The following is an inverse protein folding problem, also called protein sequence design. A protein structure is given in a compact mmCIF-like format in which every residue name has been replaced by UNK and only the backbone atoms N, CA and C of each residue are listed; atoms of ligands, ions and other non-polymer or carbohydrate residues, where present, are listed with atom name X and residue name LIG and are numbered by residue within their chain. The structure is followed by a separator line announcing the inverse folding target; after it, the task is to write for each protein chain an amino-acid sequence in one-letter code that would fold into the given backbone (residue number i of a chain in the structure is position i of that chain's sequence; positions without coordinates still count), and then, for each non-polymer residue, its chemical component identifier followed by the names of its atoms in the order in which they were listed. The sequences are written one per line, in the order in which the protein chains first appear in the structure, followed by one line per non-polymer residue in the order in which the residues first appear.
data_IF_044487950177
#
_entry.id   IF_044487950177
#
_cell.length_a   1.000
_cell.length_b   1.000
_cell.length_c   1.000
_cell.angle_alpha   90.00
_cell.angle_beta   90.00
_cell.angle_gamma   90.00
#
_symmetry.space_group_name_H-M   'P 1'
#
loop_
_entity.id
_entity.type
_entity.pdbx_description
1 polymer ?
#
# COMPACT_ATOMS: atom_id res chain seq x y z
N UNK A 1 -4.11 -3.93 26.16
CA UNK A 1 -5.07 -3.90 24.82
C UNK A 1 -5.76 -2.92 24.62
N UNK A 2 -5.03 -1.85 23.80
CA UNK A 2 -5.63 -0.04 23.43
C UNK A 2 -7.32 -0.86 23.00
N UNK A 3 -7.67 -1.56 22.23
CA UNK A 3 -9.00 -1.38 21.44
C UNK A 3 -9.74 -1.63 22.60
N UNK A 4 -9.72 -3.16 23.36
CA UNK A 4 -10.70 -3.48 23.91
C UNK A 4 -10.59 -2.54 25.71
N UNK A 5 -9.62 -1.66 26.45
CA UNK A 5 -9.55 -0.72 26.76
C UNK A 5 -10.24 0.49 26.14
N UNK A 6 -10.12 0.91 24.77
CA UNK A 6 -10.73 1.95 24.42
C UNK A 6 -12.17 2.10 24.69
N UNK A 7 -12.60 0.70 24.44
CA UNK A 7 -13.99 0.50 24.59
C UNK A 7 -14.68 0.46 25.98
N UNK A 8 -13.76 -0.44 26.78
CA UNK A 8 -14.62 -0.44 28.06
C UNK A 8 -14.36 0.75 29.00
N UNK A 9 -13.66 1.84 28.85
CA UNK A 9 -13.52 3.18 29.29
C UNK A 9 -14.09 3.94 28.47
N UNK A 10 -14.80 3.93 27.20
CA UNK A 10 -15.77 4.86 26.63
C UNK A 10 -15.01 6.01 26.55
N UNK A 11 -13.95 5.35 25.58
CA UNK A 11 -12.60 6.56 25.07
C UNK A 11 -12.09 7.28 25.74
N UNK A 12 -11.94 7.29 27.12
CA UNK A 12 -11.57 8.24 27.68
C UNK A 12 -10.38 7.81 28.93
N UNK A 13 -9.20 8.40 29.00
CA UNK A 13 -7.89 8.21 29.61
C UNK A 13 -8.41 7.75 31.35
N UNK A 14 -7.89 6.57 32.08
CA UNK A 14 -8.56 5.68 33.13
C UNK A 14 -8.28 7.00 34.15
N UNK A 15 -7.13 7.63 33.89
CA UNK A 15 -6.48 8.44 34.92
C UNK A 15 -7.52 10.27 34.96
N UNK A 16 -6.83 10.89 33.86
CA UNK A 16 -7.11 12.47 33.55
C UNK A 16 -8.66 12.26 33.02
N UNK A 17 -9.35 11.26 32.56
CA UNK A 17 -10.86 11.22 31.68
C UNK A 17 -10.59 12.34 30.99
N UNK A 18 -9.68 12.75 30.30
CA UNK A 18 -9.75 13.15 28.92
C UNK A 18 -10.13 12.48 27.47
N UNK A 19 -10.52 12.72 26.54
CA UNK A 19 -11.29 12.07 25.38
C UNK A 19 -9.90 11.65 24.68
N UNK A 20 -9.59 10.29 24.24
CA UNK A 20 -8.79 9.60 23.49
C UNK A 20 -9.21 9.59 21.85
N UNK A 21 -8.06 10.06 21.47
CA UNK A 21 -8.68 9.81 19.77
C UNK A 21 -8.97 8.65 19.17
N UNK A 22 -10.70 8.51 18.54
CA UNK A 22 -10.36 7.22 17.83
C UNK A 22 -9.69 6.54 17.00
N UNK A 23 -8.53 7.39 16.11
CA UNK A 23 -7.38 6.85 15.84
C UNK A 23 -6.16 5.72 16.12
N UNK A 24 -6.31 5.91 17.52
CA UNK A 24 -5.66 5.11 18.00
C UNK A 24 -5.78 3.48 18.17
N UNK A 25 -7.22 3.48 18.79
CA UNK A 25 -8.15 2.04 18.52
C UNK A 25 -8.14 1.09 17.59
N UNK A 26 -8.38 2.42 16.35
CA UNK A 26 -8.56 1.48 14.52
C UNK A 26 -7.39 1.52 14.10
N UNK A 27 -6.49 2.25 14.39
CA UNK A 27 -5.14 1.53 13.59
C UNK A 27 -4.70 0.10 14.06
N UNK A 28 -4.79 0.05 15.45
CA UNK A 28 -4.46 -0.99 16.32
C UNK A 28 -5.58 -2.52 15.89
N UNK A 29 -6.42 -1.90 15.63
CA UNK A 29 -7.35 -2.74 14.73
C UNK A 29 -7.48 -2.99 13.41
N UNK A 30 -6.93 -2.01 13.03
CA UNK A 30 -6.58 -2.55 11.31
C UNK A 30 -5.04 -3.35 11.17
N UNK A 31 -4.02 -3.03 12.27
CA UNK A 31 -2.82 -3.68 12.01
C UNK A 31 -3.45 -5.22 12.38
N UNK A 32 -3.69 -5.30 13.70
CA UNK A 32 -4.47 -6.85 14.25
C UNK A 32 -5.40 -7.71 13.12
N UNK A 33 -6.69 -6.75 12.04
CA UNK A 33 -7.00 -8.09 11.27
C UNK A 33 -5.99 -7.78 9.87
N UNK A 34 -4.40 -7.37 9.70
CA UNK A 34 -3.77 -7.02 8.82
C UNK A 34 -2.81 -8.32 9.17
N UNK A 35 -2.44 -8.32 10.22
CA UNK A 35 -1.83 -9.74 10.82
C UNK A 35 -2.44 -10.82 10.63
N UNK A 36 -3.61 -10.90 11.22
CA UNK A 36 -4.62 -12.38 10.77
C UNK A 36 -4.64 -12.78 9.62
N UNK A 37 -4.69 -11.50 8.69
CA UNK A 37 -5.07 -12.26 7.19
C UNK A 37 -3.61 -12.54 6.48
N UNK A 38 -2.59 -11.64 6.91
CA UNK A 38 -1.22 -11.96 6.34
C UNK A 38 -0.71 -13.72 6.80
N UNK A 39 -1.33 -13.91 8.27
CA UNK A 39 -0.90 -15.30 8.82
C UNK A 39 -1.81 -16.50 7.98
N UNK A 40 -3.14 -16.28 7.83
CA UNK A 40 -3.85 -17.31 7.37
C UNK A 40 -3.25 -17.39 5.74
N UNK A 41 -2.59 -16.48 4.87
CA UNK A 41 -1.93 -16.76 3.79
C UNK A 41 -0.74 -16.80 3.57
N UNK A 42 0.42 -16.69 4.61
CA UNK A 42 1.60 -17.10 4.09
C UNK A 42 2.27 -17.71 5.59
N UNK A 43 1.42 -18.18 6.07
CA UNK A 43 1.88 -19.13 7.20
C UNK A 43 2.75 -18.44 8.77
N UNK A 44 3.16 -19.32 9.05
CA UNK A 44 4.36 -18.70 10.20
C UNK A 44 5.82 -18.54 9.18
N UNK A 45 5.81 -18.00 8.15
CA UNK A 45 7.01 -17.80 7.25
C UNK A 45 8.21 -16.55 7.45
N UNK A 46 8.94 -16.67 6.91
CA UNK A 46 10.06 -15.51 7.08
C UNK A 46 9.37 -14.19 5.86
N UNK A 47 8.58 -14.96 5.03
CA UNK A 47 7.89 -14.30 4.06
C UNK A 47 7.09 -13.36 4.72
N UNK A 48 6.30 -14.33 5.71
CA UNK A 48 5.14 -12.83 6.50
C UNK A 48 5.48 -12.09 7.34
N UNK A 49 6.95 -12.34 7.78
CA UNK A 49 7.57 -11.12 8.48
C UNK A 49 7.68 -9.65 7.77
N UNK A 50 8.36 -10.32 6.37
CA UNK A 50 8.50 -8.97 5.99
C UNK A 50 7.30 -8.06 5.11
N UNK A 51 6.27 -9.33 4.82
CA UNK A 51 5.12 -8.55 4.15
C UNK A 51 4.08 -8.21 5.20
N UNK A 52 4.40 -8.34 6.58
CA UNK A 52 4.07 -7.63 8.23
C UNK A 52 4.57 -6.20 8.08
N UNK A 53 5.72 -6.37 8.22
CA UNK A 53 6.94 -5.17 8.05
C UNK A 53 6.53 -4.46 7.09
N UNK A 54 6.04 -4.30 5.68
CA UNK A 54 5.82 -3.19 5.14
C UNK A 54 4.16 -3.23 4.82
N UNK A 55 3.18 -4.04 5.61
CA UNK A 55 1.74 -3.82 5.53
C UNK A 55 2.07 -2.75 7.02
N UNK A 56 3.02 -2.96 8.22
CA UNK A 56 2.70 -1.86 9.11
C UNK A 56 3.15 -0.64 8.55
N UNK A 57 4.41 -0.50 7.83
CA UNK A 57 4.89 0.79 7.14
C UNK A 57 3.93 1.94 6.23
N UNK A 58 3.43 0.70 5.44
CA UNK A 58 2.04 1.19 4.23
C UNK A 58 1.28 1.85 5.75
N UNK A 59 0.06 1.52 6.06
CA UNK A 59 -0.20 1.70 7.36
C UNK A 59 0.26 3.22 8.16
N UNK A 60 1.09 3.15 8.43
CA UNK A 60 2.06 4.33 8.86
C UNK A 60 1.78 5.87 8.04
N UNK A 61 2.72 5.15 6.80
CA UNK A 61 2.85 5.88 5.39
C UNK A 61 1.16 6.72 5.52
N UNK A 62 0.27 5.97 5.41
CA UNK A 62 -1.13 6.48 4.75
C UNK A 62 -1.81 7.36 5.85
N UNK A 63 -1.60 6.99 7.36
CA UNK A 63 -1.98 8.13 8.36
C UNK A 63 -0.95 9.50 7.75
N UNK A 64 -0.04 9.39 7.66
CA UNK A 64 0.56 10.60 7.78
C UNK A 64 0.44 11.49 6.71
N UNK A 65 0.52 10.44 5.63
CA UNK A 65 0.03 11.21 4.11
C UNK A 65 -1.26 11.95 4.25
N UNK A 66 -2.33 11.52 4.90
CA UNK A 66 -3.31 11.69 4.89
C UNK A 66 -3.33 13.23 6.06
N UNK A 67 -2.39 13.55 6.66
CA UNK A 67 -2.32 14.57 7.72
C UNK A 67 -1.56 15.71 7.21
N UNK A 68 0.03 15.32 6.56
CA UNK A 68 0.58 15.97 6.13
C UNK A 68 1.30 16.22 4.88
N UNK A 69 0.57 15.52 3.89
CA UNK A 69 0.55 15.47 2.27
C UNK A 69 2.25 15.05 2.29
N UNK A 70 3.38 13.94 2.74
CA UNK A 70 3.74 13.94 2.68
C UNK A 70 4.73 12.68 3.15
N UNK A 71 5.71 11.75 2.41
CA UNK A 71 6.04 10.10 2.47
C UNK A 71 7.65 10.80 3.11
N UNK A 72 7.53 10.25 4.43
CA UNK A 72 8.74 10.35 5.21
C UNK A 72 9.66 9.66 4.97
N UNK A 73 11.29 10.46 4.70
CA UNK A 73 12.08 9.03 4.16
C UNK A 73 12.98 8.18 5.11
N UNK A 74 12.29 8.53 5.89
CA UNK A 74 12.88 7.41 7.17
C UNK A 74 11.97 6.00 6.91
N UNK A 75 10.93 6.11 6.33
CA UNK A 75 9.72 4.46 5.91
C UNK A 75 10.56 4.32 4.68
N UNK A 76 11.35 5.30 3.95
CA UNK A 76 11.97 5.17 1.87
C UNK A 76 13.24 4.04 2.71
N UNK A 77 14.08 4.65 3.38
CA UNK A 77 15.23 3.87 4.34
C UNK A 77 14.59 2.57 4.34
N UNK A 78 13.94 2.67 5.45
CA UNK A 78 13.41 1.60 5.85
C UNK A 78 13.10 0.10 4.86
N UNK A 79 12.40 0.30 4.01
CA UNK A 79 11.65 -0.12 3.13
C UNK A 79 13.16 -1.22 2.51
N UNK A 80 13.60 0.20 2.27
CA UNK A 80 14.97 -0.61 1.10
C UNK A 80 15.86 -0.83 1.77
N UNK A 81 15.84 -1.19 3.00
CA UNK A 81 16.83 -2.04 4.21
C UNK A 81 16.08 -3.45 4.09
N UNK A 82 14.85 -3.48 4.26
CA UNK A 82 14.18 -4.83 3.79
C UNK A 82 14.20 -5.35 2.96
N UNK A 83 13.87 -4.54 2.01
CA UNK A 83 14.23 -4.88 0.60
C UNK A 83 15.58 -5.79 0.32
N UNK A 84 16.67 -5.05 0.50
CA UNK A 84 17.72 -5.72 0.59
C UNK A 84 18.19 -7.00 1.52
N UNK A 85 17.74 -7.09 2.61
CA UNK A 85 17.83 -7.83 3.41
C UNK A 85 17.04 -9.16 2.82
N UNK A 86 16.09 -8.91 2.65
CA UNK A 86 14.65 -9.91 1.96
C UNK A 86 15.67 -10.66 0.97
N UNK A 87 15.67 -9.76 -0.39
CA UNK A 87 16.59 -10.61 -1.36
C UNK A 87 17.81 -11.01 -0.92
N UNK A 88 18.61 -10.60 -0.43
CA UNK A 88 20.06 -11.45 0.44
C UNK A 88 19.72 -12.06 0.94
N UNK A 89 19.00 -12.76 1.79
CA UNK A 89 18.72 -13.76 2.62
C UNK A 89 17.50 -15.35 1.85
N UNK A 90 17.15 -14.57 0.43
CA UNK A 90 16.28 -15.13 -0.17
C UNK A 90 14.81 -15.88 0.82
N UNK A 91 13.95 -14.10 2.00
CA UNK A 91 12.99 -14.97 2.19
C UNK A 91 11.67 -14.67 1.68
N UNK A 92 12.33 -14.21 0.15
CA UNK A 92 10.92 -13.76 -0.52
C UNK A 92 10.62 -14.93 -1.86
N UNK A 93 10.13 -15.43 -2.63
CA UNK A 93 9.82 -16.57 -3.36
C UNK A 93 10.06 -15.79 -4.89
N UNK A 94 10.66 -14.66 -4.92
CA UNK A 94 11.33 -13.83 -6.39
C UNK A 94 12.77 -13.61 -5.93
N UNK A 95 13.21 -13.78 -7.57
CA UNK A 95 14.61 -13.67 -7.26
C UNK A 95 14.90 -12.02 -7.50
N UNK A 96 16.40 -11.46 -7.11
CA UNK A 96 17.16 -10.25 -7.03
C UNK A 96 16.12 -9.14 -8.48
N UNK A 97 16.52 -10.28 -9.64
CA UNK A 97 16.05 -9.55 -10.74
C UNK A 97 14.77 -9.58 -11.28
N UNK A 98 13.77 -10.11 -10.87
CA UNK A 98 12.04 -9.91 -10.39
C UNK A 98 12.09 -8.92 -10.15
N UNK A 99 12.76 -8.50 -8.41
CA UNK A 99 12.17 -7.57 -7.71
C UNK A 99 13.33 -6.19 -8.19
N UNK A 100 14.01 -6.18 -9.18
CA UNK A 100 14.35 -5.10 -9.74
C UNK A 100 13.08 -4.76 -11.09
N UNK A 101 13.47 -5.80 -12.08
CA UNK A 101 11.85 -5.46 -12.59
C UNK A 101 10.64 -4.80 -12.53
N UNK A 102 10.39 -5.38 -11.23
CA UNK A 102 9.06 -4.78 -10.57
C UNK A 102 9.79 -3.46 -9.95
N UNK A 103 10.29 -3.24 -9.45
CA UNK A 103 10.86 -2.00 -8.88
C UNK A 103 10.75 -0.90 -9.59
N UNK A 104 11.20 -0.72 -11.13
CA UNK A 104 10.92 -0.63 -12.37
C UNK A 104 9.98 -0.14 -12.90
N UNK A 105 9.38 -1.58 -12.65
CA UNK A 105 7.88 -1.41 -13.47
C UNK A 105 7.09 -0.21 -12.57
N UNK A 106 6.66 -0.63 -10.95
CA UNK A 106 5.79 0.33 -10.36
C UNK A 106 6.44 1.58 -10.62
N UNK A 107 7.56 1.98 -10.14
CA UNK A 107 8.28 3.57 -9.29
C UNK A 107 8.52 3.90 -10.69
N UNK A 108 8.96 3.17 -11.88
CA UNK A 108 9.04 3.62 -13.38
C UNK A 108 8.00 4.42 -14.25
N UNK A 109 6.78 3.35 -14.09
CA UNK A 109 5.64 4.21 -14.37
C UNK A 109 4.87 4.79 -13.71
N UNK A 110 4.95 5.23 -12.58
CA UNK A 110 5.45 6.22 -11.24
C UNK A 110 5.08 7.49 -12.06
N UNK A 111 7.25 7.19 -11.85
CA UNK A 111 7.53 8.39 -12.44
C UNK A 111 7.07 8.87 -14.10
N UNK A 112 6.43 7.92 -15.27
CA UNK A 112 6.53 8.35 -16.35
C UNK A 112 4.86 9.24 -16.47
N UNK A 113 4.19 8.37 -15.68
CA UNK A 113 3.06 9.28 -15.35
C UNK A 113 2.58 10.53 -14.70
N UNK A 114 3.53 10.64 -13.68
CA UNK A 114 3.75 11.81 -13.44
C UNK A 114 4.83 13.20 -14.37
N UNK A 115 5.66 12.72 -14.45
CA UNK A 115 6.21 13.53 -15.84
C UNK A 115 5.28 13.70 -16.93
N UNK A 116 4.18 12.76 -17.09
CA UNK A 116 3.22 13.40 -18.38
C UNK A 116 2.24 13.74 -17.51
N UNK A 117 2.50 14.20 -16.86
CA UNK A 117 1.13 14.65 -15.83
C UNK A 117 1.41 16.57 -15.62
N UNK A 118 2.53 16.51 -15.37
CA UNK A 118 3.68 17.53 -15.02
C UNK A 118 3.66 18.84 -16.03
N UNK A 119 3.99 17.31 -17.17
CA UNK A 119 4.11 18.54 -18.56
C UNK A 119 2.49 18.96 -19.31
N UNK A 120 2.02 18.10 -18.85
CA UNK A 120 0.42 18.53 -19.74
C UNK A 120 -0.45 19.75 -18.80
N UNK A 121 -0.36 19.21 -17.47
CA UNK A 121 -0.98 20.49 -16.26
C UNK A 121 -0.04 21.80 -15.69
N UNK A 122 1.06 21.39 -16.38
CA UNK A 122 2.68 22.62 -16.00
C UNK A 122 2.47 22.94 -14.21
N UNK A 123 2.33 21.63 -13.18
CA UNK A 123 1.83 21.47 -12.17
C UNK A 123 2.42 20.37 -11.78
N UNK A 124 3.14 20.27 -10.63
CA UNK A 124 3.90 18.53 -10.16
C UNK A 124 1.91 17.81 -10.56
N UNK A 125 2.01 16.60 -10.59
CA UNK A 125 1.21 15.82 -10.94
C UNK A 125 1.15 14.72 -9.55
N UNK A 126 2.57 14.49 -9.23
CA UNK A 126 2.50 13.09 -8.42
C UNK A 126 3.84 13.90 -7.72
N UNK A 127 3.60 13.11 -6.78
CA UNK A 127 4.64 13.17 -5.63
C UNK A 127 6.23 12.87 -5.58
N UNK A 128 7.19 13.44 -5.17
CA UNK A 128 8.50 12.46 -5.35
C UNK A 128 8.81 11.57 -4.95
N UNK A 129 8.00 11.30 -3.09
CA UNK A 129 8.08 10.54 -1.79
C UNK A 129 7.06 9.11 -2.82
N UNK A 130 6.29 9.21 -3.34
CA UNK A 130 5.07 8.10 -4.07
C UNK A 130 5.86 7.64 -4.86
N UNK A 131 6.91 7.98 -5.76
CA UNK A 131 7.71 7.36 -7.26
C UNK A 131 8.65 6.78 -6.21
N UNK A 132 9.05 7.04 -5.36
CA UNK A 132 10.34 6.42 -4.19
C UNK A 132 9.52 5.06 -3.47
N UNK A 133 8.30 5.47 -3.31
CA UNK A 133 7.82 4.40 -2.54
C UNK A 133 7.25 2.85 -3.10
N UNK A 134 6.81 3.79 -4.65
CA UNK A 134 6.89 2.72 -5.89
C UNK A 134 7.79 1.90 -6.36
N UNK A 135 8.86 2.44 -5.95
CA UNK A 135 10.24 1.83 -6.50
C UNK A 135 10.67 0.74 -5.57
N UNK A 136 10.50 1.25 -4.21
CA UNK A 136 10.67 -0.12 -2.67
C UNK A 136 9.58 -1.01 -2.83
N UNK A 137 8.22 -0.59 -3.29
CA UNK A 137 7.20 -1.81 -3.36
C UNK A 137 7.41 -2.75 -4.67
N UNK A 138 7.68 -2.45 -5.83
CA UNK A 138 8.06 -2.75 -6.89
C UNK A 138 9.20 -4.07 -6.76
N UNK A 139 10.18 -3.73 -5.25
CA UNK A 139 10.97 -4.50 -5.57
C UNK A 139 10.58 -5.80 -4.43
N UNK A 140 9.34 -5.74 -3.97
CA UNK A 140 8.35 -7.25 -3.39
C UNK A 140 7.65 -7.73 -3.81
N UNK A 141 7.16 -7.19 -4.99
CA UNK A 141 6.03 -7.58 -5.32
C UNK A 141 6.46 -8.35 -6.99
N UNK A 142 7.53 -7.64 -7.71
CA UNK A 142 8.09 -7.96 -9.15
C UNK A 142 7.19 -7.80 -9.57
N UNK A 143 7.21 -8.33 -11.46
CA UNK A 143 6.51 -7.38 -12.85
C UNK A 143 4.70 -7.58 -12.33
N UNK A 144 4.50 -8.57 -12.52
CA UNK A 144 3.24 -9.45 -12.43
C UNK A 144 2.18 -8.09 -11.02
N UNK A 145 2.57 -8.54 -10.39
CA UNK A 145 2.13 -7.41 -8.82
C UNK A 145 2.51 -6.38 -9.12
N UNK A 146 3.25 -5.73 -9.43
CA UNK A 146 3.46 -4.23 -9.58
C UNK A 146 2.48 -3.93 -10.46
N UNK A 147 2.60 -4.32 -11.79
CA UNK A 147 1.27 -3.40 -12.71
C UNK A 147 -0.05 -3.89 -11.78
N UNK A 148 -0.27 -4.97 -11.39
CA UNK A 148 -1.85 -5.07 -10.65
C UNK A 148 -1.89 -4.06 -9.33
N UNK A 149 -0.62 -3.57 -8.52
CA UNK A 149 -1.70 -2.82 -7.90
C UNK A 149 -0.92 -1.35 -8.61
N UNK A 150 -0.71 -1.02 -9.47
CA UNK A 150 -0.55 0.03 -9.93
C UNK A 150 -1.58 0.39 -10.66
N UNK A 151 -2.45 -0.71 -11.33
CA UNK A 151 -3.81 -0.07 -11.45
C UNK A 151 -4.72 -0.38 -10.46
N UNK A 152 -4.34 -0.86 -9.91
CA UNK A 152 -5.71 0.04 -8.46
C UNK A 152 -5.13 0.85 -7.64
N UNK A 153 -3.98 1.40 -7.85
CA UNK A 153 -3.85 2.52 -7.56
C UNK A 153 -4.04 3.57 -8.03
N UNK A 154 -4.32 3.47 -9.32
CA UNK A 154 -5.01 4.95 -10.24
C UNK A 154 -6.66 4.96 -9.85
N UNK A 155 -6.92 3.55 -9.76
CA UNK A 155 -8.70 3.61 -9.50
C UNK A 155 -8.81 4.19 -8.13
N UNK A 156 -8.21 3.89 -6.94
CA UNK A 156 -8.33 4.32 -5.96
C UNK A 156 -7.82 5.88 -5.42
N UNK A 157 -7.06 6.26 -6.22
CA UNK A 157 -6.64 7.68 -6.35
C UNK A 157 -7.37 8.20 -7.38
N UNK A 158 -8.25 7.78 -8.42
CA UNK A 158 -9.15 8.65 -8.76
C UNK A 158 -10.46 8.52 -7.81
N UNK A 159 -10.93 7.23 -7.38
CA UNK A 159 -12.06 7.49 -6.24
C UNK A 159 -11.83 8.29 -5.32
N UNK A 160 -10.63 8.59 -4.80
CA UNK A 160 -10.49 9.47 -3.73
C UNK A 160 -10.46 10.66 -3.80
N UNK A 161 -10.16 11.16 -5.50
CA UNK A 161 -9.77 12.59 -5.78
C UNK A 161 -11.27 13.08 -6.19
N UNK A 162 -11.84 12.06 -6.52
CA UNK A 162 -13.88 12.60 -6.97
C UNK A 162 -14.28 12.60 -5.69
N UNK A 163 -14.00 11.42 -4.35
CA UNK A 163 -14.46 12.13 -2.86
C UNK A 163 -14.30 13.46 -1.91
N UNK A 164 -12.75 13.81 -2.81
CA UNK A 164 -12.80 14.95 -1.73
C UNK A 164 -13.11 15.89 -2.62
N UNK A 165 -13.21 16.02 -4.49
CA UNK A 165 -14.20 17.17 -4.89
C UNK A 165 -15.94 17.12 -4.63
N UNK A 166 -16.11 15.84 -4.39
CA UNK A 166 -17.55 15.97 -4.04
C UNK A 166 -17.41 16.69 -2.41
N UNK A 167 -16.76 16.44 -1.45
CA UNK A 167 -16.55 16.86 -0.01
C UNK A 167 -16.32 18.22 0.05
N UNK A 168 -15.58 18.86 -0.88
CA UNK A 168 -15.38 20.13 -1.52
C UNK A 168 -14.26 20.53 -0.21
N UNK A 169 -13.20 19.63 0.54
CA UNK A 169 -12.16 19.93 1.35
C UNK A 169 -10.72 19.36 0.46
N UNK A 170 -10.89 19.77 -0.61
CA UNK A 170 -9.39 20.05 -1.67
C UNK A 170 -9.42 21.82 -1.36
N UNK A 171 -8.73 21.92 -0.73
CA UNK A 171 -7.72 23.50 -0.40
C UNK A 171 -7.53 24.31 -2.58
N UNK A 172 -6.54 25.28 -1.78
CA UNK A 172 -7.10 26.28 -3.26
C UNK A 172 -5.37 25.61 -3.31
N UNK A 173 -4.58 24.93 -3.44
CA UNK A 173 -3.50 24.12 -4.00
C UNK A 173 -4.05 22.52 -4.66
N UNK A 174 -5.17 22.29 -4.62
CA UNK A 174 -5.33 21.16 -4.82
C UNK A 174 -4.77 19.82 -4.38
N UNK A 175 -4.11 19.85 -3.40
CA UNK A 175 -3.11 18.62 -3.32
C UNK A 175 -4.04 17.87 -3.19
N UNK A 176 -3.67 16.21 -3.33
CA UNK A 176 -4.76 15.12 -3.09
C UNK A 176 -3.87 14.36 -2.41
N UNK A 177 -3.58 13.44 -1.42
CA UNK A 177 -2.81 12.48 -1.43
C UNK A 177 -3.15 11.10 -1.78
N UNK A 178 -1.86 11.04 -2.40
CA UNK A 178 -1.59 9.82 -3.68
C UNK A 178 -1.38 8.32 -2.36
N UNK A 179 -0.61 8.63 -1.89
CA UNK A 179 0.42 7.75 -0.68
C UNK A 179 -1.00 6.97 -0.35
N UNK A 180 -2.30 7.05 0.06
CA UNK A 180 -2.93 6.56 0.49
C UNK A 180 -3.59 5.22 -0.50
N UNK A 181 -3.44 6.06 -1.99
CA UNK A 181 -4.07 4.96 -2.79
C UNK A 181 -3.34 4.04 -3.55
N UNK A 182 -1.66 4.39 -3.09
CA UNK A 182 -0.61 3.35 -3.43
C UNK A 182 -0.31 2.14 -2.32
N UNK A 183 -0.40 2.83 -0.83
CA UNK A 183 -0.77 1.96 -0.08
C UNK A 183 -1.90 0.77 0.16
N UNK A 184 -3.12 1.42 0.04
CA UNK A 184 -4.16 0.24 -0.09
C UNK A 184 -4.25 -0.73 -1.56
N UNK A 185 -3.97 -0.34 -2.47
CA UNK A 185 -3.48 -1.10 -3.82
C UNK A 185 -2.34 -1.89 -3.02
N UNK A 186 -1.38 -1.83 -2.48
CA UNK A 186 -0.41 -2.51 -2.24
C UNK A 186 -0.96 -3.79 -1.50
N UNK A 187 -1.78 -3.50 -0.24
CA UNK A 187 -2.34 -4.59 0.21
C UNK A 187 -3.34 -5.13 -0.09
N UNK A 188 -4.14 -5.01 -1.20
CA UNK A 188 -5.14 -5.53 -1.95
C UNK A 188 -4.25 -7.02 -2.69
N UNK A 189 -2.97 -6.36 -3.15
CA UNK A 189 -1.89 -7.22 -4.19
C UNK A 189 -1.59 -8.18 -3.14
N UNK A 190 -1.19 -7.60 -1.74
CA UNK A 190 -0.30 -8.56 -0.49
C UNK A 190 -1.44 -9.70 -0.53
N UNK A 191 -2.51 -9.32 0.10
CA UNK A 191 -3.58 -10.05 0.32
C UNK A 191 -4.51 -11.00 -0.81
N UNK A 192 -4.25 -10.70 -2.02
CA UNK A 192 -5.11 -11.34 -2.96
C UNK A 192 -3.67 -12.37 -3.38
N UNK A 193 -2.51 -12.44 -2.59
CA UNK A 193 -1.71 -13.50 -3.14
C UNK A 193 -2.07 -14.74 -2.82
N UNK A 194 -1.97 -16.26 -3.70
CA UNK A 194 -2.15 -16.96 -3.79
C UNK A 194 -0.62 -17.80 -3.40
N UNK A 195 -0.78 -19.06 -2.51
CA UNK A 195 0.25 -19.77 -1.95
C UNK A 195 0.87 -20.30 -3.21
N UNK A 196 2.24 -20.08 -3.45
CA UNK A 196 3.11 -20.00 -4.50
C UNK A 196 3.34 -19.24 -5.55
N UNK A 197 3.14 -18.15 -4.87
CA UNK A 197 3.58 -16.35 -6.24
C UNK A 197 2.90 -16.13 -7.24
N UNK A 198 1.58 -16.70 -7.38
CA UNK A 198 0.35 -16.04 -8.26
C UNK A 198 -0.65 -15.34 -7.31
N UNK A 199 -1.75 -14.79 -7.55
CA UNK A 199 -2.79 -13.73 -7.74
C UNK A 199 -3.78 -14.33 -7.58
N UNK A 200 -4.83 -14.21 -6.68
CA UNK A 200 -5.98 -14.71 -6.90
C UNK A 200 -7.14 -13.70 -8.13
N UNK A 201 -6.59 -12.92 -8.34
CA UNK A 201 -7.34 -11.69 -8.88
C UNK A 201 -6.79 -11.36 -10.51
N UNK A 202 -5.37 -12.19 -10.90
CA UNK A 202 -5.28 -12.17 -12.06
C UNK A 202 -5.85 -13.42 -12.56
N UNK A 203 -5.62 -14.40 -11.93
CA UNK A 203 -6.25 -16.01 -11.86
C UNK A 203 -7.32 -15.99 -12.55
N UNK A 204 -8.23 -15.20 -11.79
CA UNK A 204 -9.73 -15.04 -11.93
C UNK A 204 -9.50 -14.36 -13.46
N UNK A 205 -9.22 -13.30 -13.83
CA UNK A 205 -9.14 -12.62 -14.82
C UNK A 205 -8.33 -13.64 -16.32
N UNK A 206 -7.63 -14.23 -15.89
CA UNK A 206 -7.20 -15.13 -17.24
C UNK A 206 -8.13 -16.19 -17.65
N UNK A 207 -8.91 -16.87 -16.45
CA UNK A 207 -9.51 -17.98 -16.35
C UNK A 207 -10.70 -17.21 -17.40
N UNK A 208 -11.37 -16.31 -16.45
CA UNK A 208 -12.22 -15.64 -16.97
C UNK A 208 -12.59 -15.08 -17.84
N UNK A 209 -11.49 -14.42 -18.85
CA UNK A 209 -11.33 -13.88 -19.84
C UNK A 209 -10.90 -14.04 -20.99
N UNK A 210 -9.68 -15.22 -20.77
CA UNK A 210 -8.63 -15.63 -21.89
C UNK A 210 -9.56 -17.05 -22.47
N UNK A 211 -9.76 -18.21 -21.27
CA UNK A 211 -10.24 -19.76 -21.73
C UNK A 211 -11.99 -19.51 -22.20
N UNK A 212 -12.69 -18.50 -22.26
CA UNK A 212 -13.95 -18.28 -23.07
C UNK A 212 -14.81 -19.01 -22.04
N UNK A 213 -14.70 -19.73 -20.93
CA UNK A 213 -15.55 -20.55 -20.71
C UNK A 213 -16.61 -19.91 -19.90
N UNK A 214 -16.88 -18.74 -20.08
CA UNK A 214 -18.01 -18.22 -18.98
C UNK A 214 -18.92 -17.17 -20.11
N UNK A 215 -18.75 -17.39 -21.38
CA UNK A 215 -19.44 -16.64 -22.23
C UNK A 215 -20.85 -17.13 -22.61
N UNK A 216 -21.30 -18.42 -22.22
CA UNK A 216 -22.37 -19.10 -22.67
C UNK A 216 -23.05 -19.27 -21.42
#
# INVERSE_FOLDING_TARGET
MPVLSYIALLGKCRKCKNPISIRYPLIEFICGMMTLMLLNIYGPSFEFIVMILISYMLIAITFIDVDYFIIPNEFIIFGFIISIISHSFKLLPITVVQGLYGSLTYGGMLFIMGAMGTFIFKKEALGFGDIKLGLILGSFLGIELSLLALFFSFIFGGIMSIILLIAKEVGDDHMIPFGPSIAAATLLTILTRTIGGGNHIINWYFTTMWNGEYFF
#
